data_IF_240413054007
#
_entry.id   IF_240413054007
#
_cell.length_a   1.000
_cell.length_b   1.000
_cell.length_c   1.000
_cell.angle_alpha   90.00
_cell.angle_beta   90.00
_cell.angle_gamma   90.00
#
_symmetry.space_group_name_H-M   'P 1'
#
loop_
_entity.id
_entity.type
_entity.pdbx_description
1 polymer ?
#
# COMPACT_ATOMS: atom_id res chain seq x y z
N UNK A 1 3.87 -13.82 -24.07
CA UNK A 1 4.32 -13.75 -23.10
C UNK A 1 5.61 -13.37 -22.59
N UNK A 2 6.58 -12.28 -22.85
CA UNK A 2 7.40 -12.40 -22.67
C UNK A 2 8.23 -11.59 -21.01
N UNK A 3 9.00 -11.74 -20.84
CA UNK A 3 9.44 -11.42 -19.54
C UNK A 3 9.00 -9.82 -19.39
N UNK A 4 9.06 -9.00 -20.02
CA UNK A 4 8.61 -7.47 -20.05
C UNK A 4 7.26 -7.49 -19.81
N UNK A 5 6.14 -7.96 -20.17
CA UNK A 5 5.23 -8.39 -20.42
C UNK A 5 5.16 -8.98 -18.56
N UNK A 6 5.68 -9.84 -17.89
CA UNK A 6 5.61 -10.51 -16.82
C UNK A 6 5.94 -9.13 -16.02
N UNK A 7 7.15 -7.93 -16.22
CA UNK A 7 7.14 -7.07 -15.32
C UNK A 7 6.04 -5.81 -15.09
N UNK A 8 5.97 -5.48 -15.79
CA UNK A 8 5.02 -4.90 -16.54
C UNK A 8 3.55 -5.59 -15.47
N UNK A 9 3.13 -6.47 -15.76
CA UNK A 9 1.77 -7.06 -14.47
C UNK A 9 2.22 -6.88 -13.24
N UNK A 10 3.68 -7.16 -12.78
CA UNK A 10 4.24 -7.46 -11.64
C UNK A 10 4.24 -5.74 -10.58
N UNK A 11 4.20 -5.05 -11.57
CA UNK A 11 4.78 -3.62 -10.93
C UNK A 11 2.98 -3.09 -11.45
N UNK A 12 2.49 -3.31 -12.54
CA UNK A 12 0.57 -2.63 -12.30
C UNK A 12 0.28 -3.45 -11.22
N UNK A 13 0.13 -4.75 -10.65
CA UNK A 13 -0.14 -5.49 -9.39
C UNK A 13 0.45 -4.79 -7.70
N UNK A 14 1.44 -4.41 -8.11
CA UNK A 14 1.93 -3.42 -7.02
C UNK A 14 1.47 -2.48 -7.11
N UNK A 15 1.32 -1.58 -7.71
CA UNK A 15 0.03 -0.25 -7.58
C UNK A 15 -0.70 -0.43 -6.84
N UNK A 16 -1.76 -1.71 -7.55
CA UNK A 16 -2.71 -1.65 -7.48
C UNK A 16 -3.21 -1.83 -5.65
N UNK A 17 -2.25 -2.74 -5.84
CA UNK A 17 -2.47 -3.20 -4.45
C UNK A 17 -2.12 -2.42 -2.92
N UNK A 18 -1.19 -1.49 -3.28
CA UNK A 18 -0.82 -0.50 -2.38
C UNK A 18 -1.26 0.58 -2.45
N UNK A 19 -1.98 1.05 -3.89
CA UNK A 19 -2.47 2.87 -3.93
C UNK A 19 -3.87 2.84 -4.10
N UNK A 20 -4.68 1.51 -4.89
CA UNK A 20 -6.12 1.89 -4.82
C UNK A 20 -6.67 0.86 -4.01
N UNK A 21 -6.47 -0.27 -4.10
CA UNK A 21 -7.21 -1.35 -3.52
C UNK A 21 -7.43 -1.23 -2.03
N UNK A 22 -8.43 -1.03 -0.97
CA UNK A 22 -8.72 -1.19 0.15
C UNK A 22 -8.99 -2.19 1.02
N UNK A 23 -7.91 -2.22 2.00
CA UNK A 23 -7.92 -3.54 3.11
C UNK A 23 -8.82 -3.04 4.59
N UNK A 24 -9.97 -3.76 4.57
CA UNK A 24 -11.00 -3.79 5.70
C UNK A 24 -10.03 -3.62 6.86
N UNK A 25 -8.92 -4.63 7.08
CA UNK A 25 -8.15 -4.59 8.04
C UNK A 25 -7.21 -2.86 8.45
N UNK A 26 -6.91 -2.09 7.86
CA UNK A 26 -6.45 -1.11 7.87
C UNK A 26 -7.64 0.43 7.63
N UNK A 27 -9.14 -0.62 7.97
CA UNK A 27 -10.14 0.90 8.17
C UNK A 27 -10.74 1.17 6.62
N UNK A 28 -10.57 0.18 5.72
CA UNK A 28 -10.99 0.15 4.36
C UNK A 28 -10.00 1.05 2.91
N UNK A 29 -8.91 1.66 3.59
CA UNK A 29 -7.63 2.01 2.96
C UNK A 29 -6.98 1.49 2.21
N UNK A 30 -5.98 2.19 1.49
CA UNK A 30 -5.30 1.33 0.64
C UNK A 30 -3.92 1.86 1.75
N UNK A 31 -2.77 0.72 1.43
CA UNK A 31 -2.07 0.39 2.32
C UNK A 31 -1.13 1.33 2.50
N UNK A 32 -0.38 2.52 1.23
CA UNK A 32 -0.25 2.97 1.24
C UNK A 32 -0.73 5.14 2.20
N UNK A 33 -1.70 4.70 2.45
CA UNK A 33 -2.35 5.25 3.21
C UNK A 33 -2.07 5.70 4.81
N UNK A 34 -1.14 4.41 5.23
CA UNK A 34 -0.70 4.03 6.41
C UNK A 34 0.82 4.76 6.62
N UNK A 35 1.52 4.59 5.48
CA UNK A 35 3.53 4.99 5.33
C UNK A 35 2.78 6.45 5.21
N UNK A 36 2.00 7.59 4.47
CA UNK A 36 1.64 9.01 4.64
C UNK A 36 1.28 9.37 6.55
N UNK A 37 0.48 8.36 6.85
CA UNK A 37 0.27 8.84 8.61
C UNK A 37 1.09 8.93 9.66
N UNK A 38 2.10 8.16 9.63
CA UNK A 38 3.10 7.70 10.14
C UNK A 38 3.85 8.85 11.03
N UNK A 39 3.48 9.69 11.09
CA UNK A 39 3.84 11.12 11.61
C UNK A 39 3.19 11.36 13.01
N UNK A 40 2.11 10.60 13.68
CA UNK A 40 1.33 10.70 14.71
C UNK A 40 1.17 9.61 15.25
N UNK A 41 2.22 9.01 15.84
CA UNK A 41 1.92 8.09 17.10
C UNK A 41 2.58 8.57 18.07
N UNK A 42 2.39 9.66 18.63
CA UNK A 42 3.78 10.23 19.64
C UNK A 42 3.50 9.04 20.67
N UNK A 43 4.99 8.88 21.50
CA UNK A 43 5.07 7.44 22.42
C UNK A 43 4.28 7.72 23.80
N UNK A 44 3.64 6.95 24.15
CA UNK A 44 2.90 7.35 25.50
C UNK A 44 3.76 7.56 25.65
N UNK A 45 3.73 8.86 26.78
CA UNK A 45 4.35 8.96 28.30
C UNK A 45 3.54 8.63 29.38
N UNK A 46 4.51 7.59 30.15
CA UNK A 46 4.29 7.46 31.26
C UNK A 46 5.67 6.14 31.85
#
# INVERSE_FOLDING_TARGET
MTLDDARQKMEDWRVDYNEVRPHSAIGNKPPISLMNGSGASGSPKA
#
